data_IF_120415342199
#
_entry.id   IF_120415342199
#
_cell.length_a   1.000
_cell.length_b   1.000
_cell.length_c   1.000
_cell.angle_alpha   90.00
_cell.angle_beta   90.00
_cell.angle_gamma   90.00
#
_symmetry.space_group_name_H-M   'P 1'
#
loop_
_entity.id
_entity.type
_entity.pdbx_description
1 polymer ?
2 non-polymer ?
3 non-polymer ?
4 non-polymer ?
5 water ?
#
# COMPACT_ATOMS: atom_id res chain seq x y z
N UNK A 3 21.63 -11.15 17.69
CA UNK A 3 20.76 -12.36 17.81
C UNK A 3 19.29 -12.05 17.56
N UNK A 4 18.93 -10.77 17.57
CA UNK A 4 17.56 -10.37 17.24
C UNK A 4 17.35 -10.29 15.73
N UNK A 5 16.15 -10.66 15.30
CA UNK A 5 15.74 -10.57 13.90
C UNK A 5 14.29 -10.09 13.84
N UNK A 6 13.90 -9.51 12.71
CA UNK A 6 12.53 -9.07 12.48
C UNK A 6 11.90 -9.80 11.29
N UNK A 7 10.66 -10.24 11.47
CA UNK A 7 9.90 -10.86 10.38
C UNK A 7 9.56 -9.82 9.31
N UNK A 8 9.90 -10.15 8.06
CA UNK A 8 9.67 -9.25 6.93
C UNK A 8 8.19 -9.13 6.56
N UNK A 9 7.37 -10.10 6.98
CA UNK A 9 5.94 -10.07 6.67
C UNK A 9 5.13 -9.28 7.70
N UNK A 10 5.26 -9.63 8.98
CA UNK A 10 4.46 -9.01 10.05
C UNK A 10 5.21 -7.94 10.85
N UNK A 11 6.53 -7.91 10.73
CA UNK A 11 7.36 -6.92 11.43
C UNK A 11 7.79 -7.29 12.85
N UNK A 12 7.37 -8.46 13.34
CA UNK A 12 7.65 -8.84 14.74
C UNK A 12 9.14 -9.06 14.98
N UNK A 13 9.60 -8.62 16.15
CA UNK A 13 10.99 -8.76 16.57
C UNK A 13 11.10 -9.85 17.62
N UNK A 14 11.92 -10.86 17.33
CA UNK A 14 12.21 -11.94 18.27
C UNK A 14 13.67 -12.30 18.12
N UNK A 15 14.22 -12.99 19.11
CA UNK A 15 15.58 -13.49 19.01
C UNK A 15 15.64 -14.59 17.94
N UNK A 16 16.84 -14.83 17.41
CA UNK A 16 17.09 -15.91 16.46
C UNK A 16 16.62 -17.24 17.06
N UNK A 17 16.98 -17.47 18.33
CA UNK A 17 16.54 -18.66 19.07
C UNK A 17 15.02 -18.83 19.07
N UNK A 18 14.29 -17.74 19.28
CA UNK A 18 12.83 -17.76 19.32
C UNK A 18 12.19 -18.08 17.97
N UNK A 19 12.71 -17.48 16.90
CA UNK A 19 12.29 -17.82 15.54
C UNK A 19 12.63 -19.28 15.21
N UNK A 20 13.80 -19.74 15.67
CA UNK A 20 14.21 -21.14 15.50
C UNK A 20 13.32 -22.13 16.23
N UNK A 21 13.00 -21.83 17.48
CA UNK A 21 12.13 -22.68 18.29
C UNK A 21 10.70 -22.66 17.79
N UNK A 22 10.13 -21.46 17.77
CA UNK A 22 8.68 -21.27 17.69
C UNK A 22 8.19 -20.76 16.35
N UNK A 23 9.11 -20.40 15.47
CA UNK A 23 8.76 -19.76 14.20
C UNK A 23 8.16 -18.39 14.44
N UNK A 24 7.34 -17.92 13.51
CA UNK A 24 6.63 -16.67 13.69
C UNK A 24 5.22 -16.91 14.20
N UNK A 25 4.86 -16.28 15.33
CA UNK A 25 3.52 -16.43 15.92
C UNK A 25 2.40 -15.92 15.01
N UNK A 26 2.71 -14.98 14.12
CA UNK A 26 1.72 -14.40 13.22
C UNK A 26 1.62 -15.10 11.85
N UNK A 27 2.77 -15.43 11.27
CA UNK A 27 2.87 -15.77 9.85
C UNK A 27 3.12 -17.25 9.53
N UNK A 28 3.28 -18.07 10.55
CA UNK A 28 3.72 -19.46 10.35
C UNK A 28 2.88 -20.26 9.36
N UNK A 29 1.56 -20.07 9.40
CA UNK A 29 0.65 -20.72 8.46
C UNK A 29 0.93 -20.40 7.01
N UNK A 30 1.24 -19.13 6.77
CA UNK A 30 1.55 -18.63 5.43
C UNK A 30 2.88 -19.22 4.95
N UNK A 31 3.88 -19.21 5.83
CA UNK A 31 5.20 -19.75 5.52
C UNK A 31 5.13 -21.26 5.22
N UNK A 32 4.29 -21.96 5.96
CA UNK A 32 4.05 -23.38 5.73
C UNK A 32 3.46 -23.63 4.34
N UNK A 33 2.46 -22.83 3.98
CA UNK A 33 1.82 -22.94 2.66
C UNK A 33 2.78 -22.57 1.53
N UNK A 34 3.63 -21.57 1.79
CA UNK A 34 4.65 -21.12 0.84
C UNK A 34 5.81 -22.10 0.68
N UNK A 35 5.95 -23.04 1.62
CA UNK A 35 7.05 -24.00 1.59
C UNK A 35 8.40 -23.37 1.88
N UNK A 36 8.39 -22.36 2.75
CA UNK A 36 9.61 -21.64 3.14
C UNK A 36 9.86 -21.71 4.64
N UNK A 37 11.13 -21.58 5.03
CA UNK A 37 11.48 -21.54 6.45
C UNK A 37 11.19 -20.16 7.02
N UNK A 38 10.91 -20.10 8.30
CA UNK A 38 10.71 -18.83 9.00
C UNK A 38 11.96 -17.97 8.93
N UNK A 39 13.12 -18.60 9.11
CA UNK A 39 14.41 -17.90 9.15
C UNK A 39 14.70 -17.06 7.91
N UNK A 40 14.40 -17.59 6.73
CA UNK A 40 14.64 -16.87 5.49
C UNK A 40 13.60 -15.75 5.25
N UNK A 41 12.56 -15.74 6.08
CA UNK A 41 11.55 -14.68 6.04
C UNK A 41 11.81 -13.60 7.10
N UNK A 42 12.93 -13.73 7.81
CA UNK A 42 13.31 -12.77 8.84
C UNK A 42 14.59 -12.04 8.43
N UNK A 43 14.81 -10.87 9.02
CA UNK A 43 15.98 -10.06 8.71
C UNK A 43 16.71 -9.61 9.97
N UNK A 44 18.06 -9.63 9.94
CA UNK A 44 18.86 -9.10 11.05
C UNK A 44 18.96 -7.56 11.04
N UNK A 45 18.41 -6.93 10.01
CA UNK A 45 18.53 -5.49 9.82
C UNK A 45 17.16 -4.81 9.89
N UNK A 46 16.93 -4.07 10.96
CA UNK A 46 15.64 -3.42 11.22
C UNK A 46 15.81 -2.20 12.10
N UNK A 47 14.80 -1.32 12.10
CA UNK A 47 14.87 -0.06 12.83
C UNK A 47 13.48 0.36 13.29
N UNK A 48 13.42 1.03 14.43
CA UNK A 48 12.17 1.61 14.93
C UNK A 48 11.42 0.62 15.78
N UNK A 49 11.88 0.43 17.02
CA UNK A 49 11.28 -0.55 17.92
C UNK A 49 9.92 -0.07 18.39
N UNK A 50 8.94 -0.96 18.30
CA UNK A 50 7.56 -0.68 18.70
C UNK A 50 7.13 -1.72 19.74
N UNK A 51 6.93 -1.27 20.97
CA UNK A 51 6.28 -2.10 21.97
C UNK A 51 4.77 -2.03 21.75
N UNK A 52 4.23 -3.04 21.09
CA UNK A 52 2.80 -3.07 20.75
C UNK A 52 1.96 -3.76 21.83
N UNK A 53 1.16 -2.97 22.53
CA UNK A 53 0.43 -3.47 23.68
C UNK A 53 -1.04 -3.79 23.37
N UNK A 54 -1.69 -2.93 22.58
CA UNK A 54 -3.10 -3.12 22.22
C UNK A 54 -3.30 -2.96 20.71
N UNK A 55 -3.01 -4.03 19.94
CA UNK A 55 -3.02 -3.97 18.47
C UNK A 55 -4.36 -3.56 17.87
N UNK A 56 -5.46 -4.01 18.47
CA UNK A 56 -6.79 -3.73 17.94
C UNK A 56 -7.21 -2.27 18.09
N UNK A 57 -6.54 -1.54 18.98
CA UNK A 57 -6.92 -0.16 19.29
C UNK A 57 -5.88 0.85 18.81
N UNK A 58 -4.62 0.42 18.74
CA UNK A 58 -3.52 1.31 18.42
C UNK A 58 -3.57 1.82 16.98
N UNK A 59 -3.43 3.14 16.83
CA UNK A 59 -3.29 3.76 15.51
C UNK A 59 -1.93 3.44 14.90
N UNK A 60 -0.90 3.36 15.75
CA UNK A 60 0.44 2.91 15.32
C UNK A 60 0.32 1.52 14.69
N UNK A 61 -0.41 0.62 15.35
CA UNK A 61 -0.62 -0.74 14.86
C UNK A 61 -1.34 -0.73 13.52
N UNK A 62 -2.35 0.13 13.42
CA UNK A 62 -3.12 0.28 12.19
C UNK A 62 -2.20 0.71 11.04
N UNK A 63 -1.42 1.75 11.27
CA UNK A 63 -0.53 2.28 10.24
C UNK A 63 0.61 1.30 9.85
N UNK A 64 1.02 0.46 10.78
CA UNK A 64 2.08 -0.53 10.51
C UNK A 64 1.56 -1.90 10.07
N UNK A 65 0.24 -2.03 9.94
CA UNK A 65 -0.41 -3.32 9.64
C UNK A 65 -0.04 -4.42 10.63
N UNK A 66 -0.02 -4.06 11.91
CA UNK A 66 0.16 -5.05 12.96
C UNK A 66 -1.10 -5.15 13.84
N UNK A 67 -2.15 -4.45 13.40
CA UNK A 67 -3.41 -4.39 14.16
C UNK A 67 -4.17 -5.73 14.26
N UNK A 68 -3.87 -6.66 13.35
CA UNK A 68 -4.43 -8.01 13.42
C UNK A 68 -3.38 -9.04 13.83
N UNK A 69 -2.26 -8.54 14.35
CA UNK A 69 -1.17 -9.38 14.83
C UNK A 69 -1.14 -9.37 16.37
N UNK A 70 -0.34 -10.24 16.95
CA UNK A 70 -0.28 -10.36 18.42
C UNK A 70 0.45 -9.19 19.08
N UNK A 71 0.11 -8.91 20.34
CA UNK A 71 0.90 -8.00 21.15
C UNK A 71 2.35 -8.49 21.22
N UNK A 72 3.29 -7.55 21.17
CA UNK A 72 4.72 -7.88 21.21
C UNK A 72 5.58 -6.74 20.70
N UNK A 73 6.85 -7.04 20.45
CA UNK A 73 7.79 -6.05 19.93
C UNK A 73 7.86 -6.13 18.40
N UNK A 74 7.65 -4.98 17.76
CA UNK A 74 7.68 -4.89 16.30
C UNK A 74 8.71 -3.87 15.82
N UNK A 75 9.02 -3.90 14.53
CA UNK A 75 9.93 -2.95 13.91
C UNK A 75 9.20 -2.16 12.83
N UNK A 76 9.48 -0.87 12.76
CA UNK A 76 8.86 0.00 11.75
C UNK A 76 9.45 -0.25 10.37
N UNK A 77 10.77 -0.36 10.29
CA UNK A 77 11.44 -0.66 9.02
C UNK A 77 12.20 -1.97 9.10
N UNK A 78 11.92 -2.87 8.18
CA UNK A 78 12.62 -4.15 8.08
C UNK A 78 13.26 -4.24 6.70
N UNK A 79 14.58 -4.31 6.66
CA UNK A 79 15.32 -4.44 5.41
C UNK A 79 15.24 -5.86 4.88
N UNK A 80 15.24 -6.00 3.57
CA UNK A 80 15.26 -7.32 2.95
C UNK A 80 14.03 -7.63 2.12
N UNK A 81 14.16 -8.69 1.33
CA UNK A 81 13.16 -9.07 0.35
C UNK A 81 12.52 -10.36 0.80
N UNK A 82 11.19 -10.34 0.92
CA UNK A 82 10.42 -11.53 1.24
C UNK A 82 10.48 -12.50 0.06
N UNK A 83 10.64 -13.81 0.33
CA UNK A 83 10.68 -14.79 -0.76
C UNK A 83 9.43 -14.74 -1.64
N UNK A 84 9.62 -14.91 -2.95
CA UNK A 84 8.55 -14.82 -3.94
C UNK A 84 7.36 -15.73 -3.67
N UNK A 85 7.64 -16.93 -3.13
CA UNK A 85 6.59 -17.91 -2.86
C UNK A 85 5.65 -17.50 -1.72
N UNK A 86 6.09 -16.55 -0.90
CA UNK A 86 5.24 -15.94 0.12
C UNK A 86 4.43 -14.80 -0.51
N UNK A 87 5.14 -13.93 -1.24
CA UNK A 87 4.53 -12.77 -1.91
C UNK A 87 3.36 -13.16 -2.82
N UNK A 88 3.52 -14.24 -3.60
CA UNK A 88 2.48 -14.69 -4.53
C UNK A 88 1.19 -15.17 -3.86
N UNK A 89 1.24 -15.42 -2.56
CA UNK A 89 0.06 -15.84 -1.79
C UNK A 89 -0.70 -14.66 -1.17
N UNK A 90 -0.06 -13.51 -1.10
CA UNK A 90 -0.60 -12.38 -0.36
C UNK A 90 -0.75 -11.11 -1.19
N UNK A 91 -1.94 -10.92 -1.80
CA UNK A 91 -2.23 -9.71 -2.59
C UNK A 91 -2.13 -8.43 -1.78
N UNK A 92 -2.41 -8.53 -0.48
CA UNK A 92 -2.38 -7.37 0.42
C UNK A 92 -0.97 -7.00 0.89
N UNK A 93 0.01 -7.85 0.60
CA UNK A 93 1.39 -7.60 1.07
C UNK A 93 1.95 -6.30 0.51
N UNK A 94 2.49 -5.50 1.43
CA UNK A 94 3.19 -4.26 1.09
C UNK A 94 4.51 -4.25 1.86
N UNK A 95 5.64 -4.00 1.16
CA UNK A 95 6.98 -4.19 1.74
C UNK A 95 7.24 -3.31 2.96
N UNK A 96 7.95 -3.86 3.94
CA UNK A 96 8.23 -3.16 5.19
C UNK A 96 9.57 -2.42 5.16
N UNK A 97 10.18 -2.34 3.97
CA UNK A 97 11.46 -1.66 3.80
C UNK A 97 11.31 -0.23 3.22
N UNK A 98 10.11 0.19 2.92
CA UNK A 98 9.83 1.51 2.33
C UNK A 98 9.50 1.46 0.85
N UNK A 99 9.83 0.34 0.21
CA UNK A 99 9.58 0.18 -1.22
C UNK A 99 8.13 -0.22 -1.49
N UNK A 100 7.79 -0.35 -2.77
CA UNK A 100 6.42 -0.71 -3.17
C UNK A 100 5.43 0.36 -2.75
N UNK A 101 5.74 1.44 -2.43
CA UNK A 101 5.09 2.76 -2.15
C UNK A 101 3.94 3.28 -3.06
N UNK A 102 3.19 4.30 -2.28
CA UNK A 102 2.01 4.98 -2.78
C UNK A 102 2.44 5.85 -3.99
N UNK A 103 1.81 5.68 -5.18
CA UNK A 103 2.07 6.49 -6.37
C UNK A 103 0.75 7.13 -6.79
N UNK A 104 0.53 8.35 -6.31
CA UNK A 104 -0.71 9.06 -6.55
C UNK A 104 -0.42 10.31 -7.38
N UNK A 105 -1.18 10.49 -8.45
CA UNK A 105 -0.97 11.58 -9.38
C UNK A 105 -2.10 12.59 -9.28
N UNK A 106 -1.74 13.84 -9.04
CA UNK A 106 -2.69 14.95 -9.09
C UNK A 106 -2.83 15.36 -10.54
N UNK A 107 -4.06 15.30 -11.05
CA UNK A 107 -4.33 15.64 -12.43
C UNK A 107 -5.27 16.84 -12.48
N UNK A 108 -4.86 17.88 -13.19
CA UNK A 108 -5.71 19.06 -13.36
C UNK A 108 -6.98 18.72 -14.13
N UNK A 109 -8.07 19.36 -13.75
CA UNK A 109 -9.35 19.18 -14.40
C UNK A 109 -10.16 20.46 -14.32
N UNK A 110 -11.26 20.51 -15.06
CA UNK A 110 -12.17 21.66 -15.03
C UNK A 110 -12.78 21.81 -13.64
N UNK A 111 -12.60 23.00 -13.02
CA UNK A 111 -13.16 23.27 -11.70
C UNK A 111 -14.68 23.09 -11.70
N UNK A 112 -15.19 22.30 -10.77
CA UNK A 112 -16.63 22.01 -10.70
C UNK A 112 -17.02 20.65 -11.27
N UNK A 113 -16.06 19.96 -11.90
CA UNK A 113 -16.32 18.67 -12.52
C UNK A 113 -15.67 17.50 -11.77
N UNK A 114 -15.07 17.79 -10.62
CA UNK A 114 -14.26 16.82 -9.90
C UNK A 114 -15.02 15.55 -9.50
N UNK A 115 -16.17 15.73 -8.85
CA UNK A 115 -17.00 14.62 -8.39
C UNK A 115 -17.57 13.84 -9.56
N UNK A 116 -18.01 14.59 -10.57
CA UNK A 116 -18.54 14.04 -11.81
C UNK A 116 -17.50 13.14 -12.48
N UNK A 117 -16.25 13.59 -12.49
CA UNK A 117 -15.17 12.83 -13.12
C UNK A 117 -14.87 11.52 -12.41
N UNK A 118 -14.88 11.53 -11.07
CA UNK A 118 -14.70 10.32 -10.28
C UNK A 118 -15.80 9.29 -10.62
N UNK A 119 -17.04 9.76 -10.72
CA UNK A 119 -18.16 8.92 -11.11
C UNK A 119 -17.97 8.32 -12.50
N UNK A 120 -17.58 9.17 -13.46
CA UNK A 120 -17.38 8.75 -14.85
C UNK A 120 -16.21 7.77 -15.00
N UNK A 121 -15.09 8.06 -14.33
CA UNK A 121 -13.89 7.23 -14.45
C UNK A 121 -14.02 5.88 -13.75
N UNK A 122 -14.69 5.85 -12.60
CA UNK A 122 -14.99 4.60 -11.92
C UNK A 122 -15.82 3.68 -12.81
N UNK A 123 -16.80 4.25 -13.50
CA UNK A 123 -17.62 3.52 -14.46
C UNK A 123 -16.79 3.06 -15.66
N UNK A 124 -15.88 3.92 -16.13
CA UNK A 124 -15.00 3.59 -17.24
C UNK A 124 -14.11 2.37 -16.94
N UNK A 125 -13.47 2.39 -15.77
CA UNK A 125 -12.62 1.28 -15.32
C UNK A 125 -13.40 -0.02 -15.18
N UNK A 126 -14.61 0.06 -14.63
CA UNK A 126 -15.50 -1.10 -14.51
C UNK A 126 -15.79 -1.71 -15.89
N UNK A 127 -16.06 -0.85 -16.87
CA UNK A 127 -16.34 -1.28 -18.24
C UNK A 127 -15.12 -1.86 -18.96
N UNK A 128 -13.95 -1.30 -18.67
CA UNK A 128 -12.69 -1.78 -19.22
C UNK A 128 -12.34 -3.17 -18.70
N UNK A 129 -12.58 -3.41 -17.41
CA UNK A 129 -12.36 -4.73 -16.80
C UNK A 129 -13.24 -5.81 -17.43
N UNK A 130 -14.49 -5.44 -17.71
CA UNK A 130 -15.44 -6.34 -18.35
C UNK A 130 -15.06 -6.67 -19.80
N UNK A 131 -14.44 -5.70 -20.48
CA UNK A 131 -14.11 -5.84 -21.90
C UNK A 131 -12.73 -6.44 -22.14
N UNK A 132 -11.75 -6.08 -21.32
CA UNK A 132 -10.37 -6.52 -21.50
C UNK A 132 -10.14 -7.95 -21.01
N UNK A 133 -8.98 -8.50 -21.36
CA UNK A 133 -8.60 -9.86 -20.97
C UNK A 133 -7.98 -9.93 -19.58
N UNK A 134 -6.99 -10.81 -19.44
CA UNK A 134 -6.32 -11.06 -18.16
C UNK A 134 -5.62 -9.82 -17.60
N UNK A 135 -4.89 -9.09 -18.46
CA UNK A 135 -4.18 -7.88 -18.04
C UNK A 135 -5.12 -6.66 -18.09
N UNK A 136 -5.39 -6.08 -16.92
CA UNK A 136 -6.23 -4.90 -16.81
C UNK A 136 -5.35 -3.65 -16.73
N UNK A 137 -5.94 -2.48 -17.01
CA UNK A 137 -5.30 -1.19 -16.73
C UNK A 137 -5.03 -1.08 -15.23
N UNK A 138 -3.79 -0.79 -14.87
CA UNK A 138 -3.42 -0.68 -13.46
C UNK A 138 -3.82 0.68 -12.87
N UNK A 139 -5.13 0.92 -12.82
CA UNK A 139 -5.71 2.05 -12.09
C UNK A 139 -6.25 1.47 -10.78
N UNK A 140 -5.64 1.88 -9.67
CA UNK A 140 -5.95 1.31 -8.35
C UNK A 140 -7.12 2.05 -7.72
N UNK A 141 -7.09 3.37 -7.81
CA UNK A 141 -8.17 4.22 -7.29
C UNK A 141 -8.08 5.62 -7.88
N UNK A 142 -9.19 6.34 -7.74
CA UNK A 142 -9.30 7.73 -8.15
C UNK A 142 -10.11 8.45 -7.08
N UNK A 143 -9.76 9.69 -6.78
CA UNK A 143 -10.48 10.44 -5.75
C UNK A 143 -10.41 11.97 -5.90
N UNK A 144 -11.33 12.65 -5.23
CA UNK A 144 -11.33 14.10 -5.16
C UNK A 144 -11.54 14.58 -3.72
N UNK A 145 -11.16 15.82 -3.48
CA UNK A 145 -11.43 16.48 -2.21
C UNK A 145 -12.12 17.80 -2.52
N UNK A 146 -13.22 18.06 -1.82
CA UNK A 146 -14.01 19.27 -2.03
C UNK A 146 -13.15 20.53 -1.94
N UNK A 147 -12.27 20.58 -0.94
CA UNK A 147 -11.42 21.76 -0.72
C UNK A 147 -10.34 21.97 -1.77
N UNK A 148 -9.97 20.90 -2.49
CA UNK A 148 -8.99 21.01 -3.57
C UNK A 148 -9.68 20.99 -4.93
N UNK A 149 -10.15 22.15 -5.35
CA UNK A 149 -10.89 22.29 -6.60
C UNK A 149 -9.95 22.24 -7.80
N UNK A 150 -10.48 21.80 -8.93
CA UNK A 150 -9.75 21.80 -10.19
C UNK A 150 -8.72 20.69 -10.34
N UNK A 151 -8.77 19.71 -9.44
CA UNK A 151 -7.87 18.55 -9.46
C UNK A 151 -8.60 17.27 -9.12
N UNK A 152 -8.24 16.19 -9.81
CA UNK A 152 -8.56 14.85 -9.35
C UNK A 152 -7.27 14.10 -9.09
N UNK A 153 -7.35 13.02 -8.32
CA UNK A 153 -6.16 12.26 -7.95
C UNK A 153 -6.31 10.82 -8.37
N UNK A 154 -5.31 10.33 -9.11
CA UNK A 154 -5.35 9.00 -9.67
C UNK A 154 -4.19 8.17 -9.14
N UNK A 155 -4.53 7.05 -8.50
CA UNK A 155 -3.52 6.13 -8.00
C UNK A 155 -3.21 5.07 -9.07
N UNK A 156 -1.99 5.12 -9.57
CA UNK A 156 -1.51 4.22 -10.62
C UNK A 156 0.02 4.26 -10.64
N UNK A 157 0.66 3.12 -10.94
CA UNK A 157 2.12 3.04 -10.83
C UNK A 157 2.90 3.87 -11.85
N UNK A 158 2.30 4.13 -13.01
CA UNK A 158 3.02 4.82 -14.08
C UNK A 158 2.16 5.86 -14.77
N UNK A 159 2.81 6.95 -15.17
CA UNK A 159 2.21 8.05 -15.91
C UNK A 159 1.46 7.58 -17.17
N UNK A 160 2.08 6.64 -17.90
CA UNK A 160 1.50 6.09 -19.13
C UNK A 160 0.11 5.49 -18.94
N UNK A 161 -0.09 4.81 -17.82
CA UNK A 161 -1.37 4.18 -17.47
C UNK A 161 -2.49 5.21 -17.34
N UNK A 162 -2.20 6.29 -16.62
CA UNK A 162 -3.14 7.39 -16.42
C UNK A 162 -3.52 8.10 -17.72
N UNK A 163 -2.53 8.30 -18.59
CA UNK A 163 -2.74 8.93 -19.90
C UNK A 163 -3.61 8.06 -20.80
N UNK A 164 -3.35 6.76 -20.76
CA UNK A 164 -4.13 5.76 -21.48
C UNK A 164 -5.57 5.72 -20.97
N UNK A 165 -5.74 5.83 -19.65
CA UNK A 165 -7.04 5.82 -18.99
C UNK A 165 -7.88 7.07 -19.27
N UNK A 166 -7.22 8.23 -19.25
CA UNK A 166 -7.93 9.51 -19.37
C UNK A 166 -8.11 10.01 -20.80
N UNK A 167 -7.43 9.36 -21.74
CA UNK A 167 -7.53 9.70 -23.16
C UNK A 167 -8.99 9.80 -23.62
N UNK A 168 -9.32 10.93 -24.25
CA UNK A 168 -10.65 11.15 -24.81
C UNK A 168 -11.75 11.44 -23.79
N UNK A 169 -11.36 11.66 -22.53
CA UNK A 169 -12.33 12.03 -21.51
C UNK A 169 -12.34 13.54 -21.33
N UNK A 170 -13.52 14.18 -21.56
CA UNK A 170 -13.68 15.63 -21.42
C UNK A 170 -13.42 16.10 -20.00
N UNK A 171 -12.95 17.33 -19.86
CA UNK A 171 -12.77 17.99 -18.57
C UNK A 171 -11.56 17.52 -17.76
N UNK A 172 -10.85 16.51 -18.26
CA UNK A 172 -9.57 16.10 -17.65
C UNK A 172 -8.42 16.71 -18.44
N UNK A 173 -7.56 17.45 -17.74
CA UNK A 173 -6.40 18.09 -18.38
C UNK A 173 -5.18 17.22 -18.16
N UNK A 174 -5.14 16.12 -18.91
CA UNK A 174 -4.18 15.03 -18.70
C UNK A 174 -2.71 15.42 -18.87
N UNK A 175 -2.44 16.48 -19.63
CA UNK A 175 -1.04 16.90 -19.85
C UNK A 175 -0.51 17.74 -18.69
N UNK A 176 -1.37 18.07 -17.74
CA UNK A 176 -0.96 18.81 -16.55
C UNK A 176 -1.18 17.95 -15.32
N UNK A 177 -0.12 17.24 -14.92
CA UNK A 177 -0.18 16.33 -13.79
C UNK A 177 1.11 16.38 -12.97
N UNK A 178 1.03 15.84 -11.76
CA UNK A 178 2.15 15.84 -10.83
C UNK A 178 2.07 14.62 -9.92
N UNK A 179 3.18 13.90 -9.81
CA UNK A 179 3.33 12.84 -8.84
C UNK A 179 3.38 13.49 -7.46
N UNK A 180 2.39 13.23 -6.62
CA UNK A 180 2.33 13.83 -5.30
C UNK A 180 3.45 13.29 -4.40
N UNK A 181 4.31 14.19 -3.89
CA UNK A 181 5.34 13.78 -2.94
C UNK A 181 4.71 13.18 -1.70
N UNK A 182 5.39 12.17 -1.14
CA UNK A 182 4.91 11.46 0.05
C UNK A 182 4.53 12.42 1.20
N UNK A 183 5.32 13.46 1.42
CA UNK A 183 5.06 14.44 2.48
C UNK A 183 3.75 15.22 2.33
N UNK A 184 3.20 15.21 1.12
CA UNK A 184 1.94 15.91 0.83
C UNK A 184 0.71 15.00 0.95
N UNK A 185 0.95 13.69 0.95
CA UNK A 185 -0.13 12.68 0.99
C UNK A 185 -1.04 12.70 2.22
N UNK A 186 -0.47 12.97 3.42
CA UNK A 186 -1.30 13.01 4.64
C UNK A 186 -2.30 14.16 4.62
N UNK A 187 -1.86 15.31 4.11
CA UNK A 187 -2.72 16.49 3.97
C UNK A 187 -3.78 16.28 2.90
N UNK A 188 -3.57 15.26 2.06
CA UNK A 188 -4.46 14.97 0.94
C UNK A 188 -5.63 14.07 1.32
N UNK A 189 -5.41 13.17 2.28
CA UNK A 189 -6.40 12.15 2.63
C UNK A 189 -6.95 12.24 4.05
N UNK A 190 -6.55 13.26 4.81
CA UNK A 190 -7.08 13.46 6.17
C UNK A 190 -8.55 13.88 6.14
N UNK A 191 -9.40 13.23 6.95
CA UNK A 191 -10.85 13.41 6.91
C UNK A 191 -11.30 14.87 6.98
N UNK A 192 -10.67 15.65 7.85
CA UNK A 192 -10.99 17.07 8.01
C UNK A 192 -9.88 17.98 7.48
N UNK A 193 -10.19 18.72 6.42
CA UNK A 193 -9.24 19.63 5.80
C UNK A 193 -9.42 21.07 6.30
N UNK A 194 -8.31 21.81 6.35
CA UNK A 194 -8.28 23.21 6.80
C UNK A 194 -8.97 23.43 8.14
X LIG B 1 5.70 -12.82 10.82
X LIG C 1 -1.63 9.28 5.09
X LIG C 1 -0.25 9.27 4.43
X LIG C 1 -2.64 9.67 4.18
X LIG D 1 19.53 -4.17 14.56
X LIG D 1 20.72 -3.37 15.10
X LIG D 1 19.33 -3.96 13.18
X LIG E 1 2.82 -1.05 4.85
X LIG E 1 2.94 -1.38 6.34
X LIG E 1 1.81 -0.76 7.03
X LIG E 1 2.79 -2.88 6.49
X LIG E 1 4.26 -0.94 6.98
X LIG E 1 4.78 0.49 6.79
X LIG E 1 4.94 0.81 5.42
X LIG E 1 3.92 1.56 7.46
#
# INVERSE_FOLDING_TARGET
MSSERACMLCGIVQTTNEFNRDGCPNCQGIFEEAGVSTMECTSPSFEGLVGMCKPTKSWVAKWLSVDHSIAGMYAIKVDGRLPAEVVELLPHYKPRDGSGSATIWGVRCRPGKEKELIRKLLKKKFNLDRAMGKKKLKILSIFQRDNYTGRIYIEAPKQSVIEKFCNGVPDIYISQKLLIPVQELPLLLKPNLEHHHHHH
ZN ZN
EOH C1 C2 O
EOH C1 C2 O
MPD C1 C2 O2 CM C3 C4 O4 C5
#
